data_IF_531953361414
#
_entry.id   IF_531953361414
#
_cell.length_a   1.000
_cell.length_b   1.000
_cell.length_c   1.000
_cell.angle_alpha   90.00
_cell.angle_beta   90.00
_cell.angle_gamma   90.00
#
_symmetry.space_group_name_H-M   'P 1'
#
loop_
_entity.id
_entity.type
_entity.pdbx_description
1 polymer ?
#
# COMPACT_ATOMS: atom_id res chain seq x y z
N UNK A 1 -15.18 -33.61 5.84
CA UNK A 1 -13.43 -34.05 5.87
C UNK A 1 -12.46 -33.01 6.12
N UNK A 2 -11.80 -33.58 7.32
CA UNK A 2 -10.71 -32.37 7.27
C UNK A 2 -9.99 -32.46 6.51
N UNK A 3 -9.73 -31.15 6.49
CA UNK A 3 -8.54 -31.05 4.90
C UNK A 3 -7.30 -31.17 5.45
N UNK A 4 -6.44 -31.91 4.18
CA UNK A 4 -5.03 -32.37 4.43
C UNK A 4 -4.00 -30.99 4.82
N UNK A 5 -3.59 -30.91 6.10
CA UNK A 5 -2.66 -29.78 6.10
C UNK A 5 -1.10 -30.29 6.67
N UNK A 6 0.07 -29.30 5.30
CA UNK A 6 0.99 -29.48 5.23
C UNK A 6 1.82 -28.34 5.88
N UNK A 7 1.74 -28.08 7.33
CA UNK A 7 3.02 -27.13 7.24
C UNK A 7 1.61 -25.74 7.55
N UNK A 8 1.87 -24.62 6.89
CA UNK A 8 1.12 -23.49 6.92
C UNK A 8 -0.46 -23.85 5.70
N UNK A 9 -0.19 -24.45 4.98
CA UNK A 9 -0.69 -25.11 3.56
C UNK A 9 -1.91 -25.95 3.99
N UNK A 10 -3.04 -25.42 3.11
CA UNK A 10 -4.23 -26.98 3.13
C UNK A 10 -4.37 -27.54 1.69
N UNK A 11 -4.48 -29.06 1.57
CA UNK A 11 -4.93 -29.02 0.44
C UNK A 11 -6.50 -29.07 0.09
N UNK A 12 -6.77 -28.33 0.37
CA UNK A 12 -8.57 -27.45 0.50
C UNK A 12 -9.07 -26.66 0.78
N UNK A 13 -10.02 -25.84 0.94
CA UNK A 13 -10.00 -24.75 1.35
C UNK A 13 -10.49 -24.85 2.94
N UNK A 14 -9.87 -24.58 3.92
CA UNK A 14 -10.11 -24.26 5.33
C UNK A 14 -11.33 -24.22 6.03
N UNK A 15 -11.54 -25.09 6.83
CA UNK A 15 -12.80 -24.78 7.31
C UNK A 15 -12.80 -23.53 8.15
N UNK A 16 -14.20 -22.83 8.80
CA UNK A 16 -14.23 -21.60 9.57
C UNK A 16 -13.53 -22.07 10.94
N UNK A 17 -13.98 -23.17 11.23
CA UNK A 17 -12.67 -23.04 12.66
C UNK A 17 -11.65 -23.31 12.52
N UNK A 18 -10.78 -24.33 11.40
CA UNK A 18 -9.64 -23.73 11.03
C UNK A 18 -8.45 -22.51 10.92
N UNK A 19 -9.19 -21.27 10.52
CA UNK A 19 -9.56 -20.15 10.28
C UNK A 19 -9.34 -19.50 11.65
N UNK A 20 -10.88 -19.61 12.72
CA UNK A 20 -10.82 -19.56 14.00
C UNK A 20 -9.47 -19.49 14.92
N UNK A 21 -8.68 -20.93 14.68
CA UNK A 21 -7.86 -21.53 15.26
C UNK A 21 -6.35 -20.59 14.69
N UNK A 22 -6.35 -20.73 13.57
CA UNK A 22 -5.19 -19.50 13.64
C UNK A 22 -5.68 -17.95 14.21
N UNK A 23 -6.71 -17.39 13.79
CA UNK A 23 -6.73 -16.24 14.87
C UNK A 23 -7.02 -16.16 15.87
N UNK A 24 -7.20 -17.05 16.57
CA UNK A 24 -7.06 -17.56 18.12
C UNK A 24 -5.44 -17.32 18.42
N UNK A 25 -4.54 -18.28 17.79
CA UNK A 25 -3.42 -18.25 17.64
C UNK A 25 -2.78 -17.32 17.48
N UNK A 26 -3.13 -16.13 16.89
CA UNK A 26 -2.61 -14.88 16.15
C UNK A 26 -3.14 -13.96 17.63
N UNK A 27 -4.23 -13.79 18.04
CA UNK A 27 -4.49 -13.69 19.07
C UNK A 27 -3.68 -13.92 20.99
N UNK A 28 -4.04 -15.18 20.65
CA UNK A 28 -2.50 -15.51 21.78
C UNK A 28 -0.89 -15.29 22.02
N UNK A 29 -0.61 -15.10 20.74
CA UNK A 29 0.79 -14.32 20.60
C UNK A 29 0.44 -12.81 20.72
N UNK A 30 -0.52 -12.24 20.75
CA UNK A 30 -0.67 -10.78 21.15
C UNK A 30 -0.74 -11.15 23.04
N UNK A 31 -1.61 -11.82 23.44
CA UNK A 31 -2.09 -11.34 24.23
C UNK A 31 -0.73 -12.11 25.88
N UNK A 32 -0.07 -13.28 25.31
CA UNK A 32 1.31 -13.40 26.02
C UNK A 32 2.29 -12.45 26.02
N UNK A 33 2.62 -11.74 25.32
CA UNK A 33 2.72 -10.06 25.22
C UNK A 33 3.12 -9.34 26.11
N UNK A 34 1.84 -8.97 26.59
CA UNK A 34 1.73 -8.12 28.19
C UNK A 34 3.34 -8.42 29.17
N UNK A 35 3.80 -9.26 29.07
CA UNK A 35 4.91 -10.17 29.84
C UNK A 35 6.02 -9.16 29.49
N UNK A 36 6.97 -8.31 29.99
CA UNK A 36 7.69 -7.53 29.97
C UNK A 36 9.16 -8.43 29.02
N UNK A 37 9.64 -9.55 28.70
CA UNK A 37 10.43 -10.44 28.55
C UNK A 37 10.36 -10.83 27.17
N UNK A 38 9.38 -10.77 26.25
CA UNK A 38 9.25 -10.85 25.11
C UNK A 38 9.41 -10.06 24.43
N UNK A 39 10.10 -10.30 23.42
CA UNK A 39 10.69 -9.48 22.33
C UNK A 39 9.72 -9.36 21.38
N UNK A 40 9.14 -8.31 20.06
CA UNK A 40 7.66 -8.06 19.77
C UNK A 40 7.68 -9.61 18.96
N UNK A 41 6.19 -9.04 18.91
CA UNK A 41 4.91 -10.33 18.23
C UNK A 41 5.16 -10.34 16.70
N UNK A 42 6.23 -9.52 15.87
CA UNK A 42 6.32 -9.10 14.31
C UNK A 42 7.65 -9.83 14.26
N UNK A 43 7.95 -10.67 13.25
CA UNK A 43 9.41 -11.04 12.66
C UNK A 43 9.96 -10.29 11.48
N UNK A 44 9.35 -8.98 11.92
CA UNK A 44 9.89 -7.78 10.87
C UNK A 44 10.17 -6.14 11.86
N UNK A 45 11.69 -6.19 12.12
CA UNK A 45 12.14 -5.56 12.75
C UNK A 45 11.63 -3.33 12.45
N UNK A 46 10.96 -3.17 11.46
CA UNK A 46 11.04 -1.67 10.79
C UNK A 46 9.59 -1.50 11.08
N UNK A 47 9.00 -1.42 12.16
CA UNK A 47 7.35 -1.47 12.44
C UNK A 47 6.70 -0.08 12.43
N UNK A 48 6.41 0.13 11.57
CA UNK A 48 5.80 1.49 11.21
C UNK A 48 6.38 2.07 10.14
N UNK A 49 7.34 0.99 9.30
CA UNK A 49 8.09 2.43 8.32
C UNK A 49 7.56 2.79 7.13
N UNK A 50 6.40 1.93 7.13
CA UNK A 50 5.88 2.18 5.59
C UNK A 50 4.87 3.75 5.84
N UNK A 51 4.56 3.79 7.39
CA UNK A 51 4.08 5.24 7.40
C UNK A 51 4.59 6.53 6.86
N UNK A 52 5.70 6.72 7.03
CA UNK A 52 6.13 8.10 6.26
C UNK A 52 7.00 7.45 4.84
N UNK A 53 7.30 6.66 4.61
CA UNK A 53 7.50 5.99 3.24
C UNK A 53 6.57 6.03 2.42
N UNK A 54 6.40 6.03 0.99
CA UNK A 54 8.55 6.62 0.73
C UNK A 54 8.46 7.79 0.24
N UNK A 55 9.93 8.28 0.69
CA UNK A 55 11.11 7.50 0.14
C UNK A 55 11.54 7.06 1.77
N UNK A 56 11.96 5.48 1.61
CA UNK A 56 12.36 4.67 2.82
C UNK A 56 13.33 5.62 3.24
N UNK A 57 13.80 5.64 4.53
CA UNK A 57 15.13 5.69 5.14
C UNK A 57 16.42 5.48 5.08
N UNK A 58 17.22 5.91 4.55
CA UNK A 58 18.68 5.23 4.12
C UNK A 58 19.46 4.20 4.75
N UNK A 59 19.16 4.41 6.29
CA UNK A 59 19.46 2.84 6.45
C UNK A 59 18.74 2.15 6.38
N UNK A 60 17.46 1.47 5.73
CA UNK A 60 16.50 0.81 5.51
C UNK A 60 16.59 0.35 4.20
N UNK A 61 16.86 1.46 3.31
CA UNK A 61 16.60 1.43 1.87
C UNK A 61 18.16 0.50 1.63
N UNK A 62 19.19 0.68 2.48
CA UNK A 62 20.09 -0.02 1.89
C UNK A 62 20.09 -1.72 2.74
N UNK A 63 19.12 -2.32 3.48
CA UNK A 63 18.92 -3.41 3.43
C UNK A 63 17.95 -4.25 2.00
N UNK A 64 18.23 -5.45 2.16
CA UNK A 64 17.61 -6.54 0.82
C UNK A 64 16.60 -6.54 1.13
N UNK A 65 15.62 -5.34 1.10
CA UNK A 65 14.00 -5.09 1.15
C UNK A 65 13.76 -5.45 -0.07
N UNK A 66 12.28 -6.28 -0.19
CA UNK A 66 11.40 -5.69 -1.94
C UNK A 66 10.41 -5.52 -1.53
N UNK A 67 10.32 -4.08 -2.23
CA UNK A 67 9.81 -2.80 -1.82
C UNK A 67 8.27 -2.58 -3.32
N UNK A 68 7.03 -2.84 -3.13
CA UNK A 68 5.96 -2.84 -3.84
C UNK A 68 5.28 -1.41 -3.74
N UNK A 69 5.25 -0.54 -4.52
CA UNK A 69 3.95 0.55 -4.42
C UNK A 69 3.43 0.81 -5.53
N UNK A 70 1.61 0.05 -5.50
CA UNK A 70 0.83 0.16 -6.00
C UNK A 70 -0.03 1.70 -5.63
N UNK A 71 -0.66 2.18 -6.78
CA UNK A 71 -1.36 3.37 -6.62
C UNK A 71 -2.87 3.58 -7.81
N UNK A 72 -3.53 3.80 -7.68
CA UNK A 72 -4.93 3.93 -8.62
C UNK A 72 -5.49 4.64 -8.12
N UNK A 73 -5.82 5.86 -9.03
CA UNK A 73 -7.16 7.30 -8.71
C UNK A 73 -8.63 5.97 -8.94
N UNK A 74 -9.21 6.51 -7.60
CA UNK A 74 -10.61 5.78 -7.29
C UNK A 74 -11.78 6.95 -7.42
N UNK A 75 -11.60 7.96 -7.50
CA UNK A 75 -12.49 9.07 -7.70
C UNK A 75 -12.03 10.39 -7.63
N UNK A 76 -12.75 11.45 -7.32
CA UNK A 76 -13.23 12.91 -6.98
C UNK A 76 -13.58 13.31 -6.32
N UNK A 77 -13.53 14.42 -5.08
CA UNK A 77 -14.31 14.84 -4.27
C UNK A 77 -14.44 14.34 -2.92
N UNK A 78 -14.34 14.83 -2.05
CA UNK A 78 -14.76 14.76 -0.59
C UNK A 78 -15.75 13.53 0.20
N UNK A 79 -16.79 13.47 -0.93
CA UNK A 79 -17.39 12.26 -0.77
C UNK A 79 -17.17 10.88 -1.72
N UNK A 80 -16.35 10.99 -2.38
CA UNK A 80 -15.26 10.15 -2.95
C UNK A 80 -14.34 9.44 -1.97
N UNK A 81 -13.97 10.48 -1.21
CA UNK A 81 -13.22 9.99 -0.19
C UNK A 81 -13.39 9.35 0.59
N UNK A 82 -14.73 9.97 1.54
CA UNK A 82 -15.25 9.24 2.89
C UNK A 82 -16.36 7.80 1.76
N UNK A 83 -16.15 7.60 1.26
CA UNK A 83 -16.82 6.33 0.41
C UNK A 83 -15.41 5.19 0.53
N UNK A 84 -14.56 5.59 -0.27
CA UNK A 84 -13.16 4.64 -0.50
C UNK A 84 -12.69 4.24 0.89
N UNK A 85 -12.39 5.35 1.94
CA UNK A 85 -12.26 5.46 3.39
C UNK A 85 -13.13 4.05 3.97
N UNK A 86 -14.49 4.21 3.69
CA UNK A 86 -15.54 3.19 3.99
C UNK A 86 -15.27 1.68 3.36
N UNK A 87 -14.87 2.00 2.40
CA UNK A 87 -14.94 0.18 1.46
C UNK A 87 -13.48 -0.48 1.75
N UNK A 88 -12.26 0.76 2.80
CA UNK A 88 -11.12 0.35 3.01
C UNK A 88 -11.22 -0.15 4.47
N UNK A 89 -12.15 0.24 5.31
CA UNK A 89 -12.29 0.03 6.55
C UNK A 89 -13.12 -1.07 6.73
N UNK A 90 -14.33 -1.70 5.55
CA UNK A 90 -14.71 -2.66 4.93
C UNK A 90 -14.18 -3.73 4.37
N UNK A 91 -12.45 -3.80 4.64
CA UNK A 91 -11.90 -4.60 3.54
C UNK A 91 -12.17 -5.10 2.19
N UNK A 92 -12.94 -3.90 1.68
CA UNK A 92 -13.89 -4.49 0.12
C UNK A 92 -12.63 -4.52 -0.82
N UNK A 93 -10.77 -3.90 -0.28
CA UNK A 93 -10.04 -4.39 -1.45
C UNK A 93 -9.48 -5.49 -1.32
N UNK A 94 -9.69 -6.66 -0.36
CA UNK A 94 -9.73 -7.84 -0.47
C UNK A 94 -11.03 -8.91 -0.94
N UNK A 95 -11.90 -8.28 -2.20
CA UNK A 95 -12.90 -8.90 -2.29
C UNK A 95 -12.33 -9.68 -3.89
N UNK A 96 -11.30 -10.24 -3.36
CA UNK A 96 -11.01 -10.74 -5.33
C UNK A 96 -11.15 -12.01 -5.46
N UNK A 97 -11.82 -13.21 -4.69
CA UNK A 97 -12.38 -14.67 -5.03
C UNK A 97 -11.56 -15.50 -4.64
N UNK A 98 -10.07 -15.35 -5.04
CA UNK A 98 -9.04 -16.57 -4.55
C UNK A 98 -8.56 -15.72 -3.34
N UNK A 99 -8.58 -14.66 -2.42
CA UNK A 99 -8.10 -14.22 -1.72
C UNK A 99 -9.45 -14.28 -0.37
N UNK A 100 -9.09 -14.04 1.17
CA UNK A 100 -10.46 -13.48 1.65
C UNK A 100 -9.23 -13.54 3.22
N UNK A 101 -10.21 -12.17 3.67
CA UNK A 101 -9.98 -11.60 5.01
C UNK A 101 -10.81 -12.13 6.06
N UNK A 102 -10.51 -12.40 7.35
CA UNK A 102 -11.26 -12.10 8.64
C UNK A 102 -11.92 -10.82 8.95
N UNK A 103 -11.94 -9.79 8.16
CA UNK A 103 -11.93 -8.52 8.50
C UNK A 103 -12.10 -8.10 9.43
N UNK A 104 -11.32 -8.07 10.32
CA UNK A 104 -11.44 -7.42 11.98
C UNK A 104 -11.69 -6.03 11.68
N UNK A 105 -11.71 -5.19 13.15
CA UNK A 105 -12.07 -3.71 13.30
C UNK A 105 -10.53 -3.09 12.44
N UNK A 106 -10.58 -2.17 12.17
CA UNK A 106 -9.00 -1.66 11.62
C UNK A 106 -9.23 -0.64 12.82
N UNK A 107 -8.28 -1.20 13.84
CA UNK A 107 -7.29 -0.81 15.09
C UNK A 107 -6.12 -1.19 15.36
N UNK A 108 -4.91 -0.68 15.73
CA UNK A 108 -3.78 -1.44 15.98
C UNK A 108 -4.28 -2.11 17.20
N UNK A 109 -3.36 -3.49 17.23
CA UNK A 109 -3.32 -4.63 17.68
C UNK A 109 -4.63 -5.58 17.09
N UNK A 110 -5.80 -5.22 16.31
CA UNK A 110 -6.43 -6.16 15.95
C UNK A 110 -5.88 -7.22 14.99
N UNK A 111 -5.99 -8.77 15.05
CA UNK A 111 -5.54 -9.67 14.46
C UNK A 111 -6.56 -10.52 12.65
N UNK A 112 -5.56 -10.10 11.85
CA UNK A 112 -5.50 -10.53 10.46
C UNK A 112 -5.60 -11.41 10.20
N UNK A 113 -6.40 -12.35 9.32
CA UNK A 113 -6.02 -13.35 8.80
C UNK A 113 -6.52 -13.53 7.71
N UNK A 114 -5.62 -13.91 6.88
CA UNK A 114 -5.84 -13.07 5.47
C UNK A 114 -5.59 -15.09 4.57
N UNK A 115 -6.68 -15.53 4.33
CA UNK A 115 -7.26 -16.97 3.44
C UNK A 115 -6.52 -17.01 2.05
N UNK A 116 -5.99 -17.52 1.18
CA UNK A 116 -5.70 -17.33 -0.17
C UNK A 116 -5.14 -18.53 -0.50
N UNK A 117 -5.74 -18.96 -1.59
CA UNK A 117 -5.93 -19.97 -2.33
C UNK A 117 -4.49 -19.45 -3.14
N UNK A 118 -3.18 -20.59 -3.39
CA UNK A 118 -2.09 -20.11 -4.78
C UNK A 118 -0.80 -21.27 -4.50
N UNK A 119 -1.00 -21.79 -5.63
CA UNK A 119 0.08 -23.10 -6.41
C UNK A 119 -0.60 -24.45 -5.71
N UNK A 120 -2.09 -24.23 -5.78
CA UNK A 120 -3.28 -25.66 -5.64
C UNK A 120 -3.30 -25.77 -4.34
N UNK A 121 -2.80 -24.96 -3.54
CA UNK A 121 -3.29 -25.19 -1.99
C UNK A 121 -3.88 -23.71 -0.89
N UNK A 122 -4.53 -24.12 0.19
CA UNK A 122 -5.01 -22.85 0.33
C UNK A 122 -3.35 -22.16 1.75
N UNK A 123 -3.88 -21.33 2.32
CA UNK A 123 -2.96 -20.83 3.14
C UNK A 123 -3.65 -19.93 3.97
N UNK A 124 -3.21 -19.78 4.95
CA UNK A 124 -4.07 -19.05 6.06
C UNK A 124 -2.63 -17.72 6.25
N UNK A 125 -3.04 -16.98 6.50
CA UNK A 125 -1.75 -16.32 7.02
C UNK A 125 -1.69 -15.11 8.13
N UNK A 126 -1.12 -15.08 8.97
CA UNK A 126 -2.01 -14.38 10.44
C UNK A 126 -1.12 -13.07 10.22
N UNK A 127 -1.72 -12.23 10.42
CA UNK A 127 -1.07 -10.88 10.39
C UNK A 127 -1.67 -9.81 11.65
N UNK A 128 -1.13 -9.01 11.77
CA UNK A 128 -1.67 -7.56 12.92
C UNK A 128 -1.50 -6.55 12.52
N UNK A 129 -2.46 -5.79 12.63
CA UNK A 129 -2.37 -4.06 12.42
C UNK A 129 -1.54 -3.48 13.09
N UNK A 130 -0.61 -3.20 12.62
CA UNK A 130 0.69 -2.03 13.24
C UNK A 130 0.91 -0.64 13.64
N UNK A 131 -0.39 -0.65 12.71
CA UNK A 131 -1.03 1.20 12.86
C UNK A 131 -2.14 1.18 11.91
N UNK A 132 -3.02 2.40 12.75
CA UNK A 132 -3.81 3.50 11.87
C UNK A 132 -3.48 4.63 11.94
N UNK A 133 -3.68 5.35 11.09
CA UNK A 133 -3.52 6.77 10.72
C UNK A 133 -4.74 7.25 10.22
N UNK A 134 -5.20 8.29 10.54
CA UNK A 134 -5.88 9.58 9.76
C UNK A 134 -5.54 11.14 9.81
N UNK A 135 -5.09 11.84 9.09
CA UNK A 135 -5.33 13.18 9.29
C UNK A 135 -5.01 14.09 8.05
N UNK A 136 -5.10 15.32 8.00
CA UNK A 136 -4.89 16.07 6.85
C UNK A 136 -3.44 16.30 6.57
N UNK A 137 -3.27 15.94 5.30
CA UNK A 137 -1.81 15.98 4.77
C UNK A 137 -0.87 17.35 4.84
N UNK A 138 -1.37 18.52 5.32
CA UNK A 138 -0.64 19.83 5.90
C UNK A 138 -0.06 19.69 7.25
N UNK A 139 -1.25 18.61 8.20
CA UNK A 139 -0.41 18.46 9.40
C UNK A 139 0.13 17.50 9.87
N UNK A 140 0.46 16.75 9.02
CA UNK A 140 1.99 16.25 9.30
C UNK A 140 1.97 15.66 7.69
N UNK A 141 3.46 16.74 7.56
CA UNK A 141 4.14 17.19 6.29
C UNK A 141 4.94 15.53 5.79
N UNK A 142 5.51 14.86 7.55
CA UNK A 142 5.92 13.55 6.81
C UNK A 142 5.30 12.25 6.32
N UNK A 143 4.11 12.77 6.00
CA UNK A 143 3.27 11.66 5.66
C UNK A 143 2.78 12.28 3.88
N UNK A 144 3.73 11.32 3.18
CA UNK A 144 3.44 11.67 2.03
C UNK A 144 1.89 11.02 1.32
N UNK A 145 1.53 11.78 -0.10
CA UNK A 145 0.53 11.49 -0.09
C UNK A 145 0.41 9.89 -1.12
N UNK A 146 -0.40 9.41 -1.40
CA UNK A 146 -0.29 7.98 -2.33
C UNK A 146 -0.01 8.58 -3.61
N UNK A 147 -0.04 9.22 -3.84
CA UNK A 147 0.37 10.06 -5.54
C UNK A 147 1.95 10.34 -6.01
N UNK A 148 2.83 10.87 -4.20
CA UNK A 148 3.58 11.47 -4.60
C UNK A 148 4.85 10.41 -4.48
N UNK A 149 5.98 10.59 -5.59
CA UNK A 149 6.40 9.09 -5.49
C UNK A 149 6.96 8.87 -7.16
N UNK A 150 8.68 8.44 -7.25
CA UNK A 150 8.94 8.10 -8.74
C UNK A 150 7.90 7.08 -9.45
N UNK A 151 7.45 7.46 -10.68
CA UNK A 151 6.74 6.28 -11.60
C UNK A 151 7.17 4.63 -11.42
N UNK A 152 6.42 4.02 -11.48
CA UNK A 152 7.24 2.55 -11.79
C UNK A 152 8.56 2.44 -12.35
N UNK A 153 9.71 2.13 -12.52
CA UNK A 153 10.33 1.71 -13.23
C UNK A 153 10.60 1.33 -14.21
N UNK A 154 11.14 1.99 -15.48
CA UNK A 154 10.54 1.16 -16.63
C UNK A 154 10.62 -0.37 -17.16
N UNK A 155 11.08 -1.24 -16.43
CA UNK A 155 10.65 -2.84 -16.55
C UNK A 155 9.57 -3.29 -16.94
N UNK A 156 8.43 -2.70 -16.32
CA UNK A 156 7.01 -2.70 -16.63
C UNK A 156 6.10 -1.74 -17.46
N UNK A 157 6.99 -0.92 -18.39
CA UNK A 157 6.03 -0.02 -19.19
C UNK A 157 6.30 -0.47 -20.67
N UNK A 158 7.17 -1.68 -21.07
CA UNK A 158 7.59 -1.64 -22.41
C UNK A 158 6.35 -2.11 -23.79
N UNK A 159 5.25 -2.85 -23.09
CA UNK A 159 3.99 -2.75 -23.88
C UNK A 159 3.03 -1.65 -24.29
N UNK A 160 3.12 -0.69 -24.02
CA UNK A 160 2.05 0.67 -24.13
C UNK A 160 2.84 1.76 -24.59
N UNK A 161 3.83 1.73 -25.14
CA UNK A 161 4.57 3.18 -25.88
C UNK A 161 5.05 2.97 -27.63
N UNK A 162 4.74 1.63 -28.24
CA UNK A 162 4.99 1.97 -29.45
C UNK A 162 3.98 2.15 -30.13
N UNK A 163 2.65 3.23 -29.92
CA UNK A 163 1.93 3.69 -30.40
C UNK A 163 1.77 5.48 -30.67
N UNK A 164 3.22 6.02 -30.63
CA UNK A 164 2.93 7.41 -31.00
C UNK A 164 3.90 8.11 -32.10
N UNK A 165 4.00 7.54 -33.08
CA UNK A 165 4.22 8.18 -34.36
C UNK A 165 4.85 9.79 -34.04
N UNK A 166 6.26 10.10 -34.75
CA UNK A 166 6.43 10.74 -35.60
C UNK A 166 6.39 12.02 -36.01
N UNK A 167 7.19 13.11 -36.07
CA UNK A 167 7.09 15.11 -36.25
C UNK A 167 7.37 15.49 -35.54
N UNK A 168 8.81 16.47 -35.10
CA UNK A 168 9.63 16.85 -36.89
C UNK A 168 9.60 18.37 -36.85
N UNK A 169 10.63 18.90 -36.74
CA UNK A 169 10.85 20.46 -37.23
C UNK A 169 11.77 20.96 -36.20
N UNK A 170 12.65 21.95 -36.54
CA UNK A 170 13.61 22.75 -36.40
C UNK A 170 13.35 24.48 -36.89
N UNK A 171 13.81 25.30 -35.57
CA UNK A 171 13.50 26.71 -36.18
C UNK A 171 14.02 27.84 -34.76
N UNK A 172 15.16 28.03 -35.12
CA UNK A 172 15.91 29.22 -34.73
C UNK A 172 14.59 30.83 -33.84
N UNK A 173 16.01 30.87 -33.41
CA UNK A 173 16.41 32.66 -32.77
C UNK A 173 14.80 33.96 -33.33
N UNK A 174 15.35 34.39 -32.20
CA UNK A 174 14.62 36.04 -32.09
C UNK A 174 14.50 36.62 -30.83
N UNK A 175 15.05 37.87 -30.31
CA UNK A 175 14.67 39.48 -29.71
C UNK A 175 14.33 39.84 -28.81
N UNK A 176 14.74 40.75 -27.80
CA UNK A 176 14.45 40.96 -27.45
C UNK A 176 13.52 42.34 -26.39
N UNK A 177 12.84 42.62 -25.55
CA UNK A 177 11.90 43.03 -24.75
C UNK A 177 12.36 43.46 -23.40
N UNK A 178 12.31 44.70 -23.65
CA UNK A 178 12.26 46.02 -22.41
C UNK A 178 11.02 45.79 -21.12
N UNK A 179 11.33 45.51 -19.85
CA UNK A 179 10.08 45.48 -19.35
C UNK A 179 10.14 45.02 -18.10
N UNK A 180 10.86 46.20 -17.60
CA UNK A 180 11.52 46.25 -15.82
C UNK A 180 10.23 46.15 -15.10
N UNK A 181 8.90 46.23 -15.14
CA UNK A 181 7.98 45.91 -14.45
C UNK A 181 7.19 44.92 -14.00
N UNK A 182 7.18 43.85 -15.14
CA UNK A 182 6.60 42.59 -15.50
C UNK A 182 7.51 41.51 -14.92
N UNK A 183 8.60 42.12 -14.94
CA UNK A 183 9.70 40.41 -14.59
C UNK A 183 10.05 40.45 -12.77
N UNK A 184 9.61 41.43 -11.85
CA UNK A 184 9.10 41.44 -10.95
C UNK A 184 7.75 40.80 -10.14
N UNK A 185 7.02 41.33 -10.62
CA UNK A 185 5.69 40.44 -10.69
C UNK A 185 5.58 39.22 -11.22
N UNK A 186 6.17 38.73 -12.38
CA UNK A 186 6.11 37.32 -12.26
C UNK A 186 7.29 36.71 -11.55
N UNK A 187 8.20 37.57 -11.28
CA UNK A 187 9.52 37.10 -9.81
C UNK A 187 8.39 36.48 -8.58
N UNK A 188 7.37 37.99 -8.26
CA UNK A 188 7.24 37.12 -7.11
C UNK A 188 6.35 36.43 -7.04
N UNK A 189 5.61 36.28 -8.30
CA UNK A 189 4.66 34.99 -8.65
C UNK A 189 4.80 33.51 -8.68
N UNK A 190 5.91 33.61 -9.46
CA UNK A 190 7.00 32.54 -9.37
C UNK A 190 7.58 32.06 -8.23
N UNK A 191 7.97 32.80 -7.83
CA UNK A 191 8.82 32.44 -6.00
C UNK A 191 7.73 32.22 -4.76
N UNK A 192 6.43 32.58 -5.37
CA UNK A 192 5.06 32.92 -4.82
C UNK A 192 4.64 30.93 -4.85
N UNK A 193 4.18 30.54 -6.19
CA UNK A 193 4.24 29.19 -6.62
C UNK A 193 4.95 28.04 -6.03
N UNK A 194 6.68 28.64 -6.02
CA UNK A 194 7.55 27.91 -5.86
C UNK A 194 7.67 27.49 -4.41
N UNK A 195 7.23 28.69 -3.50
CA UNK A 195 7.18 28.47 -2.17
C UNK A 195 5.70 27.68 -2.16
N UNK A 196 4.82 27.36 -2.82
CA UNK A 196 3.46 27.03 -2.69
C UNK A 196 3.51 25.85 -3.02
N UNK A 197 4.70 25.12 -4.24
CA UNK A 197 4.67 23.95 -4.16
C UNK A 197 5.52 23.29 -3.38
N UNK A 198 6.60 24.08 -2.33
CA UNK A 198 7.14 23.40 -1.45
C UNK A 198 6.22 23.04 -0.03
N UNK A 199 5.38 23.48 -0.12
CA UNK A 199 4.45 23.09 0.75
C UNK A 199 3.68 21.82 0.64
N UNK A 200 3.61 21.05 1.82
CA UNK A 200 2.51 19.47 1.43
C UNK A 200 1.08 20.18 0.88
N UNK A 201 0.42 18.86 -0.13
CA UNK A 201 -0.39 19.43 -0.89
C UNK A 201 -1.52 19.62 0.02
N UNK A 202 -2.58 20.08 0.09
CA UNK A 202 -3.76 20.16 1.09
C UNK A 202 -4.29 18.48 1.28
N UNK A 203 -5.02 18.30 2.12
CA UNK A 203 -5.75 17.21 1.91
C UNK A 203 -6.29 16.31 2.94
N UNK A 204 -6.62 14.82 3.00
CA UNK A 204 -7.08 13.98 3.77
C UNK A 204 -6.55 12.67 3.95
N UNK A 205 -5.82 11.56 4.71
CA UNK A 205 -5.24 10.54 4.39
C UNK A 205 -5.87 10.01 5.58
N UNK A 206 -6.55 8.73 5.23
CA UNK A 206 -6.46 7.22 6.19
C UNK A 206 -5.86 6.26 5.71
N UNK A 207 -4.96 5.67 6.03
CA UNK A 207 -4.20 4.30 5.86
C UNK A 207 -4.04 3.54 7.54
N UNK A 208 -3.84 2.37 6.84
CA UNK A 208 -3.19 1.18 7.99
C UNK A 208 -2.44 0.45 7.98
N UNK A 209 -1.51 0.01 8.26
CA UNK A 209 -0.74 -1.14 8.35
C UNK A 209 -0.50 -2.53 8.88
N UNK A 210 -0.79 -3.34 8.44
CA UNK A 210 -0.59 -4.79 9.04
C UNK A 210 0.51 -5.24 8.54
N UNK A 211 1.59 -6.32 9.85
CA UNK A 211 2.80 -6.48 9.69
C UNK A 211 2.44 -8.25 9.99
N UNK A 212 3.23 -8.53 9.68
CA UNK A 212 3.52 -10.53 9.74
C UNK A 212 3.98 -10.67 10.81
N UNK A 213 3.34 -11.77 11.62
CA UNK A 213 3.71 -12.48 13.20
C UNK A 213 5.03 -13.42 12.88
N UNK A 214 5.23 -13.73 13.79
CA UNK A 214 6.20 -15.08 14.08
C UNK A 214 5.69 -16.22 13.64
N UNK A 215 6.56 -17.03 12.64
CA UNK A 215 6.12 -17.98 11.86
C UNK A 215 5.46 -17.65 10.42
N UNK A 216 5.21 -16.60 10.16
CA UNK A 216 4.71 -16.16 8.91
C UNK A 216 5.94 -16.54 7.87
N UNK A 217 5.53 -16.71 6.55
CA UNK A 217 6.19 -17.15 5.50
C UNK A 217 7.24 -16.16 5.10
N UNK A 218 6.53 -14.71 5.48
CA UNK A 218 7.37 -13.30 4.58
C UNK A 218 7.49 -12.80 6.17
N UNK A 219 8.30 -12.03 5.93
CA UNK A 219 8.67 -10.58 7.19
C UNK A 219 8.43 -9.62 6.58
N UNK A 220 7.90 -8.42 6.84
CA UNK A 220 6.77 -7.34 6.30
C UNK A 220 6.22 -6.67 6.85
N UNK A 221 5.48 -5.09 6.41
CA UNK A 221 4.53 -4.52 6.67
C UNK A 221 3.81 -3.77 5.28
N UNK A 222 2.62 -3.81 5.30
CA UNK A 222 1.99 -3.66 4.46
C UNK A 222 0.81 -2.77 4.51
N UNK A 223 0.79 -1.28 3.72
CA UNK A 223 0.34 -0.12 4.15
C UNK A 223 -0.71 -0.13 3.15
N UNK A 224 -2.26 0.18 3.34
CA UNK A 224 -3.46 0.38 2.62
C UNK A 224 -3.10 1.63 2.60
N UNK A 225 -3.91 2.59 2.07
CA UNK A 225 -3.99 4.49 2.12
C UNK A 225 -5.25 4.59 1.35
N UNK A 226 -5.68 5.45 1.65
CA UNK A 226 -6.56 6.31 0.59
C UNK A 226 -6.34 7.22 1.14
N UNK A 227 -6.06 8.67 0.32
CA UNK A 227 -5.76 9.98 0.28
C UNK A 227 -6.84 11.07 -0.85
N UNK A 228 -7.38 11.81 -0.75
CA UNK A 228 -8.02 13.29 -0.93
C UNK A 228 -6.77 13.89 -1.54
N UNK A 229 -6.46 14.67 -3.01
CA UNK A 229 -5.85 15.25 -3.32
C UNK A 229 -7.20 16.82 -3.18
N UNK A 230 -6.52 17.81 -2.35
CA UNK A 230 -7.18 19.22 -2.19
C UNK A 230 -7.26 19.66 -3.60
N UNK A 231 -5.99 19.72 -4.06
CA UNK A 231 -5.50 20.78 -5.12
C UNK A 231 -6.72 20.61 -6.51
N UNK A 232 -6.31 19.21 -7.07
CA UNK A 232 -7.01 18.91 -7.90
C UNK A 232 -8.11 18.24 -7.83
N UNK A 233 -8.44 17.65 -6.49
CA UNK A 233 -9.66 16.99 -6.52
C UNK A 233 -9.69 15.08 -6.65
N UNK A 234 -8.90 14.79 -6.32
CA UNK A 234 -8.42 13.42 -6.95
C UNK A 234 -8.68 12.71 -5.74
N UNK A 235 -8.97 11.49 -5.77
CA UNK A 235 -9.13 10.57 -4.58
C UNK A 235 -8.01 9.57 -4.76
N UNK A 236 -6.87 8.67 -4.76
CA UNK A 236 -5.98 7.57 -4.41
C UNK A 236 -6.35 6.97 -3.20
N UNK A 237 -6.17 5.07 -3.90
CA UNK A 237 -5.54 4.07 -2.97
C UNK A 237 -4.61 3.48 -3.24
N UNK A 238 -3.71 3.40 -2.51
CA UNK A 238 -2.42 2.60 -2.49
C UNK A 238 -1.93 2.00 -1.39
N UNK A 239 -1.30 0.56 -2.19
CA UNK A 239 -0.89 -0.04 -1.58
C UNK A 239 0.82 -0.33 -1.63
N UNK A 240 1.27 0.00 -0.23
CA UNK A 240 2.70 0.38 -0.23
C UNK A 240 3.35 -1.04 0.49
N UNK A 241 4.13 -1.97 0.36
CA UNK A 241 4.78 -2.89 1.24
C UNK A 241 6.29 -3.56 0.99
N UNK A 242 6.61 -3.43 1.99
CA UNK A 242 8.05 -3.82 2.48
C UNK A 242 8.17 -5.17 2.74
N UNK A 243 8.72 -6.22 2.31
CA UNK A 243 8.82 -7.49 2.05
C UNK A 243 10.22 -8.13 2.06
N UNK A 244 10.68 -9.14 2.99
CA UNK A 244 11.00 -9.99 2.48
C UNK A 244 10.81 -11.88 2.81
N UNK A 245 11.78 -12.75 1.88
CA UNK A 245 11.06 -13.89 2.39
C UNK A 245 11.85 -13.96 3.94
N UNK A 246 10.55 -15.32 4.80
CA UNK A 246 10.86 -15.66 6.10
C UNK A 246 11.19 -16.67 6.60
N UNK A 247 11.88 -17.24 5.14
CA UNK A 247 12.69 -18.33 5.48
C UNK A 247 13.73 -19.06 3.79
N UNK A 248 14.64 -19.74 4.11
CA UNK A 248 15.53 -20.66 2.45
C UNK A 248 14.10 -20.88 1.61
N UNK A 249 13.50 -21.30 2.47
CA UNK A 249 12.61 -21.97 1.83
C UNK A 249 11.74 -21.29 0.57
N UNK A 250 11.11 -20.43 1.47
CA UNK A 250 10.08 -19.14 0.88
C UNK A 250 11.02 -18.41 -0.19
N UNK A 251 12.68 -18.21 0.13
CA UNK A 251 13.51 -17.60 -0.72
C UNK A 251 13.49 -18.40 -2.17
N UNK A 252 13.57 -19.89 -1.72
CA UNK A 252 14.26 -20.27 -3.17
C UNK A 252 12.03 -20.37 -3.78
N UNK A 253 11.16 -20.29 -3.11
CA UNK A 253 9.68 -19.97 -3.96
C UNK A 253 9.38 -18.76 -4.58
N UNK A 254 10.63 -18.06 -4.47
CA UNK A 254 10.59 -16.53 -4.04
C UNK A 254 10.24 -15.52 -5.68
N UNK A 255 10.53 -16.38 -6.63
CA UNK A 255 9.39 -15.77 -7.85
C UNK A 255 8.20 -15.81 -8.27
N UNK A 256 7.42 -17.69 -7.57
CA UNK A 256 6.06 -17.27 -7.62
C UNK A 256 5.48 -16.76 -6.82
N UNK A 257 6.34 -16.49 -5.02
CA UNK A 257 5.86 -15.48 -4.40
C UNK A 257 5.30 -13.73 -4.79
N UNK A 258 6.60 -13.40 -5.85
CA UNK A 258 6.55 -12.24 -6.51
C UNK A 258 5.16 -12.18 -7.23
N UNK A 259 5.07 -13.00 -7.97
CA UNK A 259 4.09 -13.28 -8.73
C UNK A 259 2.67 -13.11 -8.13
N UNK A 260 2.73 -13.75 -6.91
CA UNK A 260 1.13 -13.15 -6.14
C UNK A 260 1.03 -12.69 -5.79
N UNK A 261 2.21 -11.30 -5.05
CA UNK A 261 2.15 -10.06 -4.54
C UNK A 261 1.65 -9.46 -5.35
N UNK A 262 2.39 -9.14 -6.60
CA UNK A 262 1.58 -8.41 -7.59
C UNK A 262 0.52 -8.74 -8.27
N UNK A 263 0.18 -9.94 -8.37
CA UNK A 263 -1.56 -10.25 -8.47
C UNK A 263 -1.98 -9.40 -7.35
N UNK A 264 -2.06 -9.73 -6.49
CA UNK A 264 -3.05 -9.22 -4.80
C UNK A 264 -2.83 -7.44 -5.09
N UNK A 265 -1.96 -7.07 -5.82
CA UNK A 265 -1.89 -4.99 -5.59
C UNK A 265 -2.64 -4.94 -6.83
N UNK A 266 -2.68 -5.68 -7.77
CA UNK A 266 -3.14 -5.65 -9.15
C UNK A 266 -4.83 -5.67 -8.98
N UNK A 267 -5.21 -6.58 -8.77
CA UNK A 267 -6.80 -7.46 -8.30
C UNK A 267 -7.06 -6.12 -7.03
N UNK A 268 -6.46 -5.91 -5.97
CA UNK A 268 -6.85 -5.66 -4.66
C UNK A 268 -7.24 -3.58 -5.76
N UNK A 269 -6.34 -3.37 -6.39
CA UNK A 269 -6.66 -1.62 -6.96
C UNK A 269 -8.02 -2.15 -7.82
N UNK A 270 -8.04 -3.11 -8.41
CA UNK A 270 -9.33 -3.06 -9.36
C UNK A 270 -10.55 -3.67 -8.41
N UNK A 271 -10.34 -3.93 -7.60
CA UNK A 271 -11.18 -4.40 -6.60
C UNK A 271 -12.05 -2.98 -5.85
N UNK A 272 -11.26 -2.05 -5.66
CA UNK A 272 -11.35 -1.10 -5.25
C UNK A 272 -11.83 0.58 -5.80
N UNK A 273 -11.57 -0.25 -7.14
CA UNK A 273 -12.06 0.60 -8.19
C UNK A 273 -13.50 0.34 -8.64
N UNK A 274 -14.15 -1.17 -9.05
CA UNK A 274 -15.46 -1.98 -8.61
C UNK A 274 -15.96 -1.06 -7.83
N UNK A 275 -15.95 -1.12 -6.08
CA UNK A 275 -16.37 -0.93 -5.66
C UNK A 275 -16.92 0.78 -5.56
N UNK A 276 -15.98 1.52 -5.84
CA UNK A 276 -16.15 2.90 -5.79
C UNK A 276 -17.07 3.09 -7.11
N UNK A 277 -17.43 2.21 -7.99
CA UNK A 277 -18.12 2.26 -9.80
C UNK A 277 -19.62 1.94 -8.98
N UNK A 278 -19.89 0.79 -8.16
CA UNK A 278 -20.82 0.59 -7.45
C UNK A 278 -21.92 1.14 -7.05
N UNK A 279 -23.24 1.61 -7.86
CA UNK A 279 -24.12 1.97 -6.96
C UNK A 279 -24.43 1.86 -5.60
N UNK A 280 -24.24 2.81 -4.69
CA UNK A 280 -24.70 2.73 -3.26
C UNK A 280 -26.18 2.21 -2.97
#
# INVERSE_FOLDING_TARGET
>A
MPVLKIGPFYLGKPSAEERAAVELSACRQAARQLVPSCRLPFNFPHLGITRTSPPLPEAVAAESWTIDHNRVQVGRGQAAYRRARSLLEQWRHFDLGWASVNAPPVKPGSPVVVTAFSLCCWSCNPLRISFVEEGGLRRNAQQLPPWVGAPPTAAEGASLRQQRLHGGGSGVLGLLGTGGGKRTQHQQQAAAAEAAAALPPRGRRFAFAHTTLQGHQIRGEERFCVAWNAQDDSVWYEIYTLSRPGSWITAAAHPLLRAFQRKFAADSCDAMQRQMAARA
#
